data_IF_713430993948
#
_entry.id   IF_713430993948
#
_cell.length_a   1.000
_cell.length_b   1.000
_cell.length_c   1.000
_cell.angle_alpha   90.00
_cell.angle_beta   90.00
_cell.angle_gamma   90.00
#
_symmetry.space_group_name_H-M   'P 1'
#
loop_
_entity.id
_entity.type
_entity.pdbx_description
1 polymer ?
#
# COMPACT_ATOMS: atom_id res chain seq x y z
N UNK A 1 17.71 18.51 4.89
CA UNK A 1 17.97 17.32 5.04
C UNK A 1 17.47 15.95 5.06
N UNK A 2 16.20 15.96 5.49
CA UNK A 2 15.67 14.40 5.23
C UNK A 2 14.68 14.54 4.14
N UNK A 3 14.84 15.46 2.93
CA UNK A 3 13.95 14.85 1.46
C UNK A 3 15.16 14.00 0.75
N UNK A 4 16.49 13.55 1.04
CA UNK A 4 16.79 13.43 -0.11
C UNK A 4 16.85 11.57 0.52
N UNK A 5 16.29 11.32 1.60
CA UNK A 5 16.31 9.74 1.91
C UNK A 5 14.92 9.21 1.35
N UNK A 6 13.72 10.26 1.88
CA UNK A 6 12.65 9.43 1.21
C UNK A 6 12.66 9.92 -0.40
N UNK A 7 13.15 10.36 -0.93
CA UNK A 7 13.46 10.39 -2.73
C UNK A 7 14.06 9.47 -3.37
N UNK A 8 15.38 8.76 -2.54
CA UNK A 8 15.70 7.66 -2.59
C UNK A 8 15.02 6.33 -2.33
N UNK A 9 14.49 6.65 -1.54
CA UNK A 9 13.74 5.05 -1.12
C UNK A 9 12.69 5.07 -1.75
N UNK A 10 11.96 6.05 -2.44
CA UNK A 10 10.77 6.07 -3.41
C UNK A 10 11.55 5.47 -4.67
N UNK A 11 13.04 5.81 -5.48
CA UNK A 11 13.40 5.83 -6.50
C UNK A 11 13.55 4.12 -6.37
N UNK A 12 14.43 3.54 -5.44
CA UNK A 12 14.66 1.99 -5.00
C UNK A 12 13.65 1.54 -5.19
N UNK A 13 12.47 1.44 -4.36
CA UNK A 13 11.33 0.77 -4.45
C UNK A 13 10.88 0.52 -5.85
N UNK A 14 10.51 1.72 -6.78
CA UNK A 14 9.94 1.69 -8.50
C UNK A 14 11.12 1.07 -9.05
N UNK A 15 12.43 0.89 -9.06
CA UNK A 15 13.43 0.11 -9.57
C UNK A 15 13.12 -1.39 -9.39
N UNK A 16 12.67 -2.06 -7.79
CA UNK A 16 12.39 -3.16 -7.44
C UNK A 16 11.08 -3.82 -7.40
N UNK A 17 9.80 -3.07 -8.01
CA UNK A 17 8.45 -3.02 -8.63
C UNK A 17 8.47 -3.05 -9.54
N UNK A 18 9.04 -3.86 -10.88
CA UNK A 18 8.78 -4.25 -12.05
C UNK A 18 7.47 -5.00 -12.63
N UNK A 19 6.55 -3.95 -12.18
CA UNK A 19 4.79 -5.02 -12.09
C UNK A 19 5.15 -4.49 -13.88
N UNK A 20 4.07 -5.60 -13.64
CA UNK A 20 3.47 -5.55 -15.50
C UNK A 20 4.21 -5.40 -16.63
N UNK A 21 5.52 -6.18 -16.40
CA UNK A 21 6.49 -6.56 -17.73
C UNK A 21 5.69 -7.54 -18.71
N UNK A 22 6.14 -7.70 -20.16
CA UNK A 22 6.13 -8.68 -20.67
C UNK A 22 5.73 -10.29 -20.01
N UNK A 23 6.81 -10.09 -19.06
CA UNK A 23 6.67 -11.61 -18.72
C UNK A 23 5.29 -12.19 -17.94
N UNK A 24 4.95 -11.20 -17.16
CA UNK A 24 3.61 -11.61 -16.35
C UNK A 24 2.64 -12.38 -17.49
N UNK A 25 2.26 -13.12 -16.82
CA UNK A 25 0.62 -13.58 -17.44
C UNK A 25 -0.81 -13.04 -16.99
N UNK A 26 -0.86 -12.33 -15.45
CA UNK A 26 -1.74 -11.54 -15.70
C UNK A 26 -1.36 -9.96 -14.74
N UNK A 27 -2.15 -9.22 -15.35
CA UNK A 27 -2.01 -8.08 -14.64
C UNK A 27 -2.22 -7.72 -13.40
N UNK A 28 -0.76 -7.06 -12.66
CA UNK A 28 -1.39 -6.72 -11.14
C UNK A 28 -1.69 -5.07 -11.01
N UNK A 29 -2.93 -4.72 -10.47
CA UNK A 29 -3.34 -3.63 -9.93
C UNK A 29 -2.50 -2.91 -9.18
N UNK A 30 -1.48 -2.08 -9.14
CA UNK A 30 -0.75 -1.53 -8.60
C UNK A 30 -0.74 0.26 -8.23
N UNK A 31 -1.00 0.47 -7.19
CA UNK A 31 -1.11 2.08 -7.31
C UNK A 31 0.39 2.48 -5.99
N UNK A 32 0.37 3.53 -6.32
CA UNK A 32 1.47 4.45 -5.21
C UNK A 32 0.84 5.56 -4.84
N UNK A 33 0.59 6.33 -3.65
CA UNK A 33 0.17 7.00 -2.80
C UNK A 33 0.76 7.91 -2.38
N UNK A 34 1.03 9.06 -2.97
CA UNK A 34 1.57 10.56 -2.85
C UNK A 34 1.27 11.57 -2.01
N UNK A 35 1.17 11.74 -0.57
CA UNK A 35 0.41 12.60 -0.05
C UNK A 35 1.25 13.20 0.96
N UNK A 36 0.20 13.96 1.91
CA UNK A 36 1.15 15.29 3.13
C UNK A 36 1.70 14.23 4.18
N UNK A 37 1.51 13.00 4.22
CA UNK A 37 1.56 12.21 5.55
C UNK A 37 3.17 10.96 5.37
N UNK A 38 4.03 10.57 5.36
CA UNK A 38 4.60 9.25 5.56
C UNK A 38 4.37 8.66 5.93
N UNK A 39 3.48 7.41 5.17
CA UNK A 39 2.63 6.14 5.59
C UNK A 39 4.17 4.80 5.72
N UNK A 40 4.11 4.25 6.55
CA UNK A 40 4.69 2.82 6.28
C UNK A 40 4.76 1.88 7.09
N UNK A 41 3.10 1.74 6.96
CA UNK A 41 2.56 0.27 7.16
C UNK A 41 2.72 -0.78 6.67
N UNK A 42 3.38 -1.68 6.47
CA UNK A 42 3.60 -3.09 5.70
C UNK A 42 2.42 -4.25 6.08
N UNK A 43 1.26 -4.53 5.36
CA UNK A 43 0.51 -5.12 5.53
C UNK A 43 0.38 -6.22 4.00
N UNK A 44 -0.12 -7.15 4.78
CA UNK A 44 -0.35 -8.63 3.87
C UNK A 44 -1.53 -8.79 4.24
N UNK A 45 -2.22 -9.06 2.87
CA UNK A 45 -3.65 -9.55 3.01
C UNK A 45 -3.88 -10.77 2.15
N UNK A 46 -4.19 -12.06 2.48
CA UNK A 46 -4.50 -12.76 1.45
C UNK A 46 -5.33 -13.78 1.87
N UNK A 47 -6.24 -13.98 0.49
CA UNK A 47 -7.99 -14.26 0.63
C UNK A 47 -7.95 -15.95 1.12
N UNK A 48 -6.85 -16.42 0.72
CA UNK A 48 -6.78 -18.26 1.09
C UNK A 48 -8.07 -19.27 0.85
N UNK A 49 -8.90 -18.31 -0.23
CA UNK A 49 -10.22 -19.31 -0.55
C UNK A 49 -11.26 -19.07 0.53
N UNK A 50 -11.35 -17.51 1.28
CA UNK A 50 -12.26 -17.97 2.05
C UNK A 50 -11.87 -17.92 3.74
N UNK A 51 -10.30 -18.10 3.60
CA UNK A 51 -9.59 -18.35 5.29
C UNK A 51 -8.85 -17.23 5.28
N UNK A 52 -8.96 -16.36 5.44
CA UNK A 52 -8.28 -15.13 5.02
C UNK A 52 -7.24 -15.00 5.97
N UNK A 53 -6.12 -14.31 5.77
CA UNK A 53 -4.51 -14.43 6.63
C UNK A 53 -4.44 -13.10 5.88
N UNK A 54 -4.14 -12.34 7.11
CA UNK A 54 -3.43 -11.25 7.23
C UNK A 54 -2.18 -11.25 8.36
N UNK A 55 -1.34 -10.16 7.90
CA UNK A 55 0.34 -10.03 8.75
C UNK A 55 0.22 -8.70 8.15
N UNK A 56 1.24 -7.95 9.20
CA UNK A 56 1.82 -6.92 9.69
C UNK A 56 3.34 -7.47 9.73
N UNK A 57 4.27 -6.45 9.00
CA UNK A 57 5.60 -7.01 9.01
C UNK A 57 6.35 -5.92 9.07
N UNK A 58 7.79 -5.90 9.66
CA UNK A 58 8.70 -4.74 9.28
C UNK A 58 9.62 -4.54 8.09
N UNK A 59 9.63 -6.37 7.20
CA UNK A 59 10.32 -5.81 5.87
C UNK A 59 9.65 -5.05 5.09
N UNK A 60 10.59 -4.21 4.33
CA UNK A 60 10.39 -3.42 3.09
C UNK A 60 10.32 -4.68 1.75
N UNK A 61 10.19 -4.70 0.73
CA UNK A 61 10.17 -5.33 -0.21
C UNK A 61 11.74 -5.24 -1.11
N UNK A 62 12.78 -5.09 -0.30
CA UNK A 62 13.91 -4.52 -0.53
C UNK A 62 15.16 -5.13 -0.42
N UNK A 63 16.02 -5.94 -1.18
CA UNK A 63 17.12 -6.61 -1.19
C UNK A 63 17.71 -6.76 0.57
N UNK A 64 18.33 -5.01 0.87
CA UNK A 64 18.17 -5.44 2.08
C UNK A 64 17.67 -5.85 3.33
N UNK A 65 16.25 -5.98 3.55
CA UNK A 65 15.42 -6.18 3.92
C UNK A 65 15.13 -8.14 4.10
N UNK A 66 14.85 -8.33 2.81
CA UNK A 66 14.67 -9.61 2.45
C UNK A 66 15.97 -10.47 2.86
N UNK A 67 16.95 -10.31 2.46
CA UNK A 67 19.04 -10.76 2.22
C UNK A 67 19.83 -10.58 3.26
N UNK A 68 19.71 -9.62 3.99
CA UNK A 68 20.20 -8.77 5.15
C UNK A 68 19.73 -8.64 6.42
N UNK A 69 18.81 -8.61 6.90
CA UNK A 69 18.34 -7.99 7.99
C UNK A 69 17.39 -9.16 8.17
N UNK A 70 16.86 -9.50 9.97
CA UNK A 70 16.30 -9.84 10.46
C UNK A 70 15.06 -9.23 10.70
N UNK A 71 13.90 -9.86 10.14
CA UNK A 71 12.23 -9.04 9.90
C UNK A 71 11.42 -9.72 10.22
N UNK A 72 10.27 -9.32 11.09
CA UNK A 72 9.32 -10.06 11.71
C UNK A 72 8.05 -9.66 10.65
N UNK A 73 7.22 -10.90 10.72
CA UNK A 73 5.78 -10.89 10.20
C UNK A 73 5.34 -10.99 11.37
N UNK A 74 3.84 -10.34 11.75
CA UNK A 74 2.87 -11.03 12.76
C UNK A 74 1.86 -11.24 12.37
N UNK A 75 1.01 -12.27 12.20
CA UNK A 75 -0.65 -12.68 12.11
C UNK A 75 -1.14 -11.80 12.56
N UNK A 76 -2.10 -11.45 12.28
CA UNK A 76 -3.39 -10.83 13.01
C UNK A 76 -4.62 -11.92 13.14
N UNK A 77 -5.01 -12.56 14.53
CA UNK A 77 -5.74 -13.21 14.66
C UNK A 77 -6.86 -12.87 14.86
N UNK A 78 -7.29 -11.75 15.73
CA UNK A 78 -8.42 -11.33 15.89
C UNK A 78 -9.36 -10.50 14.92
N UNK A 79 -10.33 -11.28 14.72
CA UNK A 79 -11.48 -10.70 13.65
C UNK A 79 -11.78 -9.38 13.40
N UNK A 80 -11.78 -8.63 14.52
CA UNK A 80 -12.11 -7.42 14.42
C UNK A 80 -10.85 -6.62 13.79
N UNK A 81 -9.79 -6.74 14.31
CA UNK A 81 -8.95 -6.25 13.80
C UNK A 81 -8.33 -6.63 12.15
N UNK A 82 -8.84 -7.66 11.81
CA UNK A 82 -8.61 -8.02 10.67
C UNK A 82 -9.22 -6.73 9.64
N UNK A 83 -11.00 -6.86 10.31
CA UNK A 83 -12.08 -6.03 9.61
C UNK A 83 -11.31 -4.79 9.43
N UNK A 84 -10.79 -4.32 10.17
CA UNK A 84 -10.14 -2.84 10.42
C UNK A 84 -9.41 -2.80 9.34
N UNK A 85 -8.31 -3.66 9.64
CA UNK A 85 -6.92 -3.54 8.57
C UNK A 85 -7.66 -3.84 7.20
N UNK A 86 -8.63 -4.44 6.77
CA UNK A 86 -8.93 -4.31 5.81
C UNK A 86 -9.72 -3.14 4.86
N UNK A 87 -10.26 -2.65 6.26
CA UNK A 87 -11.32 -1.30 5.71
C UNK A 87 -10.01 -0.55 5.32
N UNK A 88 -9.04 -0.24 6.07
CA UNK A 88 -8.28 1.22 5.95
C UNK A 88 -7.43 0.54 4.63
N UNK A 89 -6.96 -1.01 4.09
CA UNK A 89 -6.27 -1.45 2.46
C UNK A 89 -7.45 -0.72 2.10
N UNK A 90 -9.06 -0.79 1.64
CA UNK A 90 -9.74 -0.38 1.08
C UNK A 90 -10.23 0.85 0.66
N UNK A 91 -9.93 1.40 1.55
CA UNK A 91 -10.25 3.19 1.26
C UNK A 91 -8.41 3.07 0.70
N UNK A 92 -7.48 3.02 0.98
CA UNK A 92 -5.93 3.14 -0.18
C UNK A 92 -6.40 2.74 -1.56
N UNK A 93 -6.99 1.45 -1.35
CA UNK A 93 -7.07 1.43 -3.19
C UNK A 93 -8.42 2.01 -4.01
N UNK A 94 -8.98 2.30 -3.18
CA UNK A 94 -10.15 3.85 -3.33
C UNK A 94 -9.28 5.07 -3.98
N UNK A 95 -8.15 5.37 -3.43
CA UNK A 95 -7.71 6.72 -3.45
C UNK A 95 -7.70 7.25 -4.81
N UNK A 96 -8.50 8.20 -5.06
CA UNK A 96 -8.21 8.57 -6.74
C UNK A 96 -8.18 9.87 -6.76
N UNK A 97 -7.61 10.73 -5.39
CA UNK A 97 -6.85 12.31 -5.50
C UNK A 97 -5.55 11.64 -5.18
N UNK A 98 -4.57 11.50 -4.59
CA UNK A 98 -3.04 11.47 -4.61
C UNK A 98 -2.74 9.81 -5.18
N UNK A 99 -3.63 8.58 -5.08
CA UNK A 99 -3.03 7.46 -6.12
C UNK A 99 -2.62 7.70 -7.72
N UNK A 100 -1.48 7.34 -7.73
CA UNK A 100 -0.93 7.17 -8.93
C UNK A 100 -0.72 5.97 -9.65
N UNK A 101 -0.96 5.60 -10.58
CA UNK A 101 -1.00 4.18 -11.56
C UNK A 101 0.80 3.98 -11.57
N UNK A 102 0.92 2.31 -11.01
CA UNK A 102 2.32 1.71 -10.91
C UNK A 102 2.42 1.01 -12.63
N UNK A 103 2.90 1.24 -13.38
CA UNK A 103 2.85 1.07 -14.28
C UNK A 103 4.28 0.40 -15.12
N UNK A 104 4.80 -0.88 -16.14
CA UNK A 104 5.78 -0.90 -16.31
C UNK A 104 6.83 0.44 -17.03
N UNK A 105 6.31 1.34 -17.29
CA UNK A 105 6.91 2.45 -17.74
C UNK A 105 6.84 3.56 -17.05
N UNK A 106 6.77 3.44 -15.70
CA UNK A 106 6.73 4.28 -14.77
C UNK A 106 6.71 5.58 -15.28
N UNK A 107 5.18 6.10 -15.81
CA UNK A 107 4.88 7.43 -16.16
C UNK A 107 4.47 8.28 -14.85
N UNK A 108 3.79 7.37 -14.27
CA UNK A 108 3.48 8.15 -12.85
C UNK A 108 1.92 8.97 -13.12
N UNK A 109 1.33 8.10 -13.94
CA UNK A 109 0.03 8.74 -14.26
C UNK A 109 -1.06 9.13 -12.82
N UNK A 110 -1.65 10.15 -12.73
CA UNK A 110 -2.89 9.70 -11.53
C UNK A 110 -4.02 8.87 -11.55
N UNK A 111 -4.65 7.77 -10.83
CA UNK A 111 -5.78 7.15 -11.25
C UNK A 111 -6.70 8.28 -11.80
N UNK A 112 -7.99 7.44 -12.51
CA UNK A 112 -8.76 8.46 -12.73
C UNK A 112 -9.87 8.82 -12.34
N UNK A 113 -10.27 9.97 -11.77
CA UNK A 113 -11.01 10.24 -10.32
C UNK A 113 -12.58 10.36 -11.18
N UNK A 114 -13.13 9.36 -10.21
CA UNK A 114 -14.73 9.70 -10.70
C UNK A 114 -15.30 11.33 -10.14
N UNK A 115 -15.86 12.05 -11.40
CA UNK A 115 -16.02 13.39 -10.89
C UNK A 115 -17.12 13.60 -9.82
N UNK A 116 -17.76 11.95 -8.81
CA UNK A 116 -18.75 12.35 -8.14
C UNK A 116 -18.34 11.64 -7.64
N UNK A 117 -17.01 11.17 -6.90
CA UNK A 117 -16.56 10.76 -5.41
C UNK A 117 -15.00 10.69 -5.57
N UNK A 118 -14.64 11.87 -4.67
CA UNK A 118 -13.24 12.24 -4.60
C UNK A 118 -12.77 11.59 -2.97
N UNK A 119 -11.86 10.70 -3.09
CA UNK A 119 -10.95 9.72 -2.00
C UNK A 119 -10.06 9.82 -2.10
N UNK A 120 -9.64 10.99 -0.97
CA UNK A 120 -8.36 11.18 -0.41
C UNK A 120 -7.84 10.41 0.71
N UNK A 121 -7.06 9.25 0.75
CA UNK A 121 -7.03 7.80 1.56
C UNK A 121 -6.67 8.63 2.96
N UNK A 122 -5.50 9.24 2.98
CA UNK A 122 -5.03 10.18 4.22
C UNK A 122 -5.99 10.50 5.19
N UNK A 123 -7.32 11.10 4.81
CA UNK A 123 -8.27 12.13 5.23
C UNK A 123 -9.19 10.87 5.32
N UNK A 124 -9.57 10.30 4.58
CA UNK A 124 -10.67 8.93 4.77
C UNK A 124 -10.73 8.27 6.02
N UNK A 125 -9.25 7.77 5.98
CA UNK A 125 -8.73 6.92 7.22
C UNK A 125 -8.81 7.49 8.60
N UNK A 126 -8.06 8.64 8.83
CA UNK A 126 -8.30 9.98 9.75
C UNK A 126 -10.13 9.90 10.30
N UNK A 127 -10.78 10.03 9.40
CA UNK A 127 -12.40 10.23 9.44
C UNK A 127 -13.04 9.16 9.71
N UNK A 128 -12.22 7.87 9.20
CA UNK A 128 -12.99 6.24 9.82
C UNK A 128 -12.25 6.09 11.35
N UNK A 129 -10.91 6.16 11.21
CA UNK A 129 -10.64 6.17 12.87
C UNK A 129 -11.59 6.83 13.64
N UNK A 130 -11.50 8.06 13.68
CA UNK A 130 -12.01 9.21 14.33
C UNK A 130 -13.15 8.67 14.88
N UNK A 131 -14.54 7.94 14.01
CA UNK A 131 -15.78 7.81 14.25
C UNK A 131 -15.86 6.25 14.79
N UNK A 132 -14.50 5.54 14.73
CA UNK A 132 -14.40 4.61 15.67
C UNK A 132 -14.88 4.65 17.34
N UNK A 133 -16.13 3.68 17.73
CA UNK A 133 -15.89 4.39 19.26
C UNK A 133 -15.06 3.06 19.77
N UNK A 134 -13.80 3.07 20.29
CA UNK A 134 -13.27 2.08 20.82
C UNK A 134 -13.89 2.00 22.58
#
# INVERSE_FOLDING_TARGET
>A
LSSSSAASDVYKRQIYCAVNQKSFKEKIHAISIVDEYLEHARVMYFYNKGAENMYISSADWMTRNLDYRIEAATPILQKNLKKELKELLEIQLQDNVKARILDKNMRNEYVESDKNKKIRSQIEIYNYLKNQKY
#
